data_IF_728452549945
#
_entry.id   IF_728452549945
#
_cell.length_a   1.000
_cell.length_b   1.000
_cell.length_c   1.000
_cell.angle_alpha   90.00
_cell.angle_beta   90.00
_cell.angle_gamma   90.00
#
_symmetry.space_group_name_H-M   'P 1'
#
loop_
_entity.id
_entity.type
_entity.pdbx_description
1 polymer ?
#
# COMPACT_ATOMS: atom_id res chain seq x y z
N UNK A 1 -33.69 -24.79 6.20
CA UNK A 1 -33.33 -24.02 4.97
C UNK A 1 -32.00 -24.71 4.71
N UNK A 2 -32.01 -26.33 3.65
CA UNK A 2 -30.97 -26.90 3.06
C UNK A 2 -30.29 -25.95 1.88
N UNK A 3 -28.87 -25.28 2.70
CA UNK A 3 -28.12 -25.14 1.97
C UNK A 3 -27.69 -25.81 0.72
N UNK A 4 -28.11 -26.15 -0.97
CA UNK A 4 -27.98 -26.72 -1.72
C UNK A 4 -26.27 -26.84 -1.55
N UNK A 5 -25.58 -27.87 -1.34
CA UNK A 5 -23.96 -28.00 -1.47
C UNK A 5 -23.73 -27.71 -3.21
N UNK A 6 -23.22 -27.12 -3.61
CA UNK A 6 -22.45 -27.38 -4.77
C UNK A 6 -22.22 -28.60 -5.16
N UNK A 7 -22.42 -29.17 -6.44
CA UNK A 7 -22.18 -30.30 -6.89
C UNK A 7 -20.35 -30.33 -7.03
N UNK A 8 -19.70 -31.37 -6.53
CA UNK A 8 -18.18 -31.38 -6.39
C UNK A 8 -17.73 -31.10 -7.36
N UNK A 9 -16.95 -30.82 -7.85
CA UNK A 9 -16.13 -30.64 -8.93
C UNK A 9 -15.05 -31.95 -9.38
N UNK A 10 -14.72 -32.03 -10.22
CA UNK A 10 -13.61 -33.30 -10.59
C UNK A 10 -12.35 -32.99 -9.64
N UNK A 11 -11.94 -31.83 -9.48
CA UNK A 11 -10.68 -31.99 -8.05
C UNK A 11 -11.80 -32.14 -7.09
N UNK A 12 -12.46 -31.78 -6.51
CA UNK A 12 -13.04 -32.53 -4.95
C UNK A 12 -13.78 -34.12 -4.83
N UNK A 13 -13.36 -35.00 -6.23
CA UNK A 13 -13.48 -36.14 -6.26
C UNK A 13 -12.07 -37.02 -6.23
N UNK A 14 -11.02 -36.14 -6.88
CA UNK A 14 -9.77 -36.57 -6.04
C UNK A 14 -9.00 -37.37 -5.40
N UNK A 15 -8.74 -38.93 -5.34
CA UNK A 15 -8.21 -39.19 -3.78
C UNK A 15 -6.93 -40.02 -4.78
N UNK A 16 -6.08 -39.40 -2.90
CA UNK A 16 -3.94 -40.27 -3.32
C UNK A 16 -4.49 -41.42 -3.14
N UNK A 17 -4.33 -42.40 -3.54
CA UNK A 17 -4.29 -44.27 -3.69
C UNK A 17 -3.19 -44.35 -2.43
N UNK A 18 -2.11 -43.39 -2.84
CA UNK A 18 -0.73 -44.43 -2.31
C UNK A 18 -0.23 -42.78 -1.78
N UNK A 19 -0.55 -42.73 -0.35
CA UNK A 19 0.88 -41.45 0.21
C UNK A 19 2.04 -41.50 -0.04
N UNK A 20 2.78 -40.78 -0.54
CA UNK A 20 4.19 -40.82 -0.60
C UNK A 20 4.60 -40.11 0.90
N UNK A 21 5.67 -41.09 1.36
CA UNK A 21 5.97 -40.01 2.98
C UNK A 21 6.73 -39.23 3.16
N UNK A 22 7.76 -38.69 1.74
CA UNK A 22 8.20 -38.12 1.89
C UNK A 22 8.34 -36.66 1.95
N UNK A 23 9.09 -35.96 2.98
CA UNK A 23 9.18 -34.48 3.03
C UNK A 23 8.86 -33.72 2.17
N UNK A 24 8.07 -32.61 1.60
CA UNK A 24 7.74 -31.88 0.60
C UNK A 24 9.12 -30.96 0.45
N UNK A 25 9.43 -30.77 1.66
CA UNK A 25 10.75 -29.45 2.08
C UNK A 25 11.83 -29.96 1.40
N UNK A 26 12.51 -31.40 1.62
CA UNK A 26 13.51 -32.35 1.18
C UNK A 26 13.30 -32.28 -0.29
N UNK A 27 12.25 -32.05 -1.35
CA UNK A 27 12.54 -32.51 -2.61
C UNK A 27 13.40 -31.14 -3.05
N UNK A 28 13.40 -31.24 -4.62
CA UNK A 28 14.31 -30.32 -5.38
C UNK A 28 13.43 -29.89 -6.26
N UNK A 29 12.80 -28.44 -6.46
CA UNK A 29 11.62 -28.05 -7.52
C UNK A 29 11.53 -26.66 -7.17
N UNK A 30 10.53 -26.26 -7.41
CA UNK A 30 9.86 -24.73 -7.07
C UNK A 30 8.47 -25.11 -6.22
N UNK A 31 7.92 -24.06 -6.01
CA UNK A 31 6.64 -24.07 -5.20
C UNK A 31 5.41 -24.91 -5.96
N UNK A 32 5.16 -24.94 -7.25
CA UNK A 32 4.71 -25.65 -7.92
C UNK A 32 4.48 -27.51 -8.42
N UNK A 33 5.96 -27.62 -8.23
CA UNK A 33 6.65 -28.95 -8.67
C UNK A 33 7.95 -29.12 -8.33
N UNK A 34 8.01 -30.47 -7.42
CA UNK A 34 9.00 -31.03 -7.46
C UNK A 34 9.23 -32.37 -7.19
N UNK A 35 10.44 -32.69 -7.85
CA UNK A 35 10.73 -34.23 -7.96
C UNK A 35 10.60 -34.81 -6.41
N UNK A 36 10.54 -35.69 -6.67
CA UNK A 36 10.40 -36.74 -5.25
C UNK A 36 11.62 -37.97 -5.57
N UNK A 37 12.72 -38.28 -5.13
CA UNK A 37 14.07 -39.30 -4.90
C UNK A 37 13.06 -40.62 -4.28
N UNK A 38 12.19 -40.25 -3.49
CA UNK A 38 11.64 -41.71 -3.23
C UNK A 38 10.21 -42.34 -4.01
N UNK A 39 10.22 -41.69 -4.64
CA UNK A 39 8.87 -42.13 -5.52
C UNK A 39 8.98 -41.94 -6.95
N UNK A 40 10.23 -41.45 -6.99
CA UNK A 40 10.48 -41.49 -8.74
C UNK A 40 9.76 -40.45 -9.56
N UNK A 41 9.01 -39.66 -8.69
CA UNK A 41 7.56 -39.01 -9.78
C UNK A 41 7.82 -37.42 -9.42
N UNK A 42 7.12 -36.71 -10.22
CA UNK A 42 6.82 -35.49 -9.97
C UNK A 42 5.83 -35.27 -9.11
N UNK A 43 5.98 -34.04 -8.10
CA UNK A 43 4.75 -34.28 -7.37
C UNK A 43 4.11 -32.61 -7.42
N UNK A 44 3.28 -32.58 -7.76
CA UNK A 44 2.35 -30.81 -7.93
C UNK A 44 2.04 -30.84 -6.99
N UNK A 45 2.07 -29.45 -6.50
CA UNK A 45 1.63 -28.75 -5.63
C UNK A 45 0.01 -28.48 -6.11
N UNK A 46 -0.99 -28.71 -5.59
CA UNK A 46 -2.30 -28.00 -6.14
C UNK A 46 -2.60 -26.43 -5.75
N UNK A 47 -2.46 -26.28 -4.40
CA UNK A 47 -2.55 -25.03 -3.12
C UNK A 47 -1.84 -23.89 -4.13
N UNK A 48 -0.19 -24.39 -5.06
CA UNK A 48 0.47 -22.86 -5.55
C UNK A 48 -0.34 -23.08 -7.45
N UNK A 49 -1.36 -23.82 -7.78
CA UNK A 49 -2.13 -23.88 -8.84
C UNK A 49 -3.69 -23.27 -8.84
N UNK A 50 -3.81 -22.81 -9.99
CA UNK A 50 -4.91 -22.31 -10.07
C UNK A 50 -6.07 -23.65 -10.38
N UNK A 51 -7.13 -23.50 -10.22
CA UNK A 51 -8.46 -24.46 -10.52
C UNK A 51 -8.49 -25.09 -11.47
N UNK A 52 -8.37 -24.21 -12.72
CA UNK A 52 -8.69 -25.13 -14.31
C UNK A 52 -6.89 -25.60 -14.87
N UNK A 53 -6.01 -25.16 -13.97
CA UNK A 53 -4.30 -25.97 -14.35
C UNK A 53 -4.83 -26.91 -13.31
N UNK A 54 -5.32 -27.28 -12.02
CA UNK A 54 -4.94 -28.66 -11.27
C UNK A 54 -6.16 -29.03 -12.41
N UNK A 55 -6.96 -29.15 -12.90
CA UNK A 55 -7.66 -29.83 -13.67
C UNK A 55 -7.50 -30.40 -14.97
N UNK A 56 -6.51 -29.41 -15.74
CA UNK A 56 -5.86 -29.77 -17.42
C UNK A 56 -4.67 -30.70 -16.67
N UNK A 57 -4.04 -30.57 -15.35
CA UNK A 57 -3.15 -31.13 -15.28
C UNK A 57 -3.47 -33.03 -15.46
N UNK A 58 -5.00 -33.09 -14.17
CA UNK A 58 -5.17 -34.24 -14.09
C UNK A 58 -5.67 -35.16 -15.22
N UNK A 59 -6.71 -34.29 -16.43
CA UNK A 59 -6.87 -34.69 -17.68
C UNK A 59 -5.95 -35.27 -18.40
N UNK A 60 -4.96 -34.49 -18.31
CA UNK A 60 -3.65 -34.54 -19.44
C UNK A 60 -2.95 -36.20 -19.07
N UNK A 61 -2.59 -35.81 -17.57
CA UNK A 61 -1.75 -37.20 -16.87
C UNK A 61 -2.91 -38.51 -16.75
N UNK A 62 -4.06 -38.56 -16.86
CA UNK A 62 -5.24 -39.47 -16.89
C UNK A 62 -4.59 -40.50 -14.98
N UNK A 63 -4.15 -39.65 -14.35
CA UNK A 63 -4.43 -39.89 -12.94
C UNK A 63 -2.45 -40.79 -12.49
N UNK A 64 -1.96 -40.87 -13.42
CA UNK A 64 -0.75 -41.61 -13.22
C UNK A 64 0.64 -40.21 -12.38
N UNK A 65 -0.16 -39.35 -11.61
CA UNK A 65 0.77 -38.51 -11.22
C UNK A 65 0.97 -38.31 -9.60
N UNK A 66 1.46 -38.02 -9.17
CA UNK A 66 2.08 -37.83 -7.56
C UNK A 66 1.50 -36.40 -7.08
N UNK A 67 0.60 -36.02 -6.29
CA UNK A 67 0.20 -35.08 -6.30
C UNK A 67 0.18 -34.07 -4.15
N UNK A 68 0.48 -32.96 -4.48
CA UNK A 68 0.47 -32.34 -2.83
C UNK A 68 -0.73 -31.72 -3.06
N UNK A 69 -2.23 -32.09 -2.33
CA UNK A 69 -3.35 -31.38 -2.26
C UNK A 69 -3.79 -31.00 -0.40
N UNK A 70 -4.50 -29.88 -0.39
CA UNK A 70 -4.87 -29.27 1.08
C UNK A 70 -6.45 -29.78 1.04
N UNK A 71 -7.57 -30.37 1.74
CA UNK A 71 -8.60 -30.26 1.60
C UNK A 71 -8.78 -29.63 3.01
N UNK A 72 -9.87 -28.88 3.04
CA UNK A 72 -10.58 -28.34 3.56
C UNK A 72 -11.74 -29.09 4.63
N UNK A 73 -12.46 -28.68 6.19
CA UNK A 73 -13.35 -29.78 6.70
C UNK A 73 -14.33 -29.71 5.56
N UNK A 74 -14.69 -28.73 4.64
CA UNK A 74 -15.91 -28.71 4.26
C UNK A 74 -15.37 -29.74 2.62
N UNK A 75 -14.71 -30.05 2.18
CA UNK A 75 -14.12 -31.28 1.37
C UNK A 75 -13.27 -30.63 0.23
N UNK A 76 -13.92 -29.27 -0.04
CA UNK A 76 -13.27 -28.44 -0.66
C UNK A 76 -11.73 -28.15 -1.05
N UNK A 77 -10.95 -28.69 -2.31
CA UNK A 77 -9.86 -28.55 -2.26
C UNK A 77 -9.03 -26.88 -2.39
N UNK A 78 -8.10 -26.78 -1.53
CA UNK A 78 -7.40 -25.59 -0.92
C UNK A 78 -6.67 -25.46 -2.79
N UNK A 79 -7.02 -24.06 -3.27
CA UNK A 79 -6.28 -23.68 -5.06
C UNK A 79 -5.71 -22.33 -4.63
N UNK A 80 -5.13 -21.64 -5.46
CA UNK A 80 -4.86 -20.49 -5.21
C UNK A 80 -5.61 -19.33 -5.07
N UNK A 81 -6.64 -19.63 -6.35
CA UNK A 81 -7.47 -19.29 -6.68
C UNK A 81 -9.17 -19.60 -5.75
N UNK A 82 -8.76 -19.80 -4.42
CA UNK A 82 -9.82 -20.25 -3.69
C UNK A 82 -10.85 -19.35 -3.67
N UNK A 83 -11.97 -19.03 -3.92
CA UNK A 83 -13.46 -18.71 -3.96
C UNK A 83 -13.45 -18.02 -2.45
N UNK A 84 -13.35 -18.33 -1.58
CA UNK A 84 -13.11 -18.34 -0.36
C UNK A 84 -12.33 -17.37 0.05
N UNK A 85 -11.10 -17.45 -0.17
CA UNK A 85 -10.08 -16.50 -0.13
C UNK A 85 -9.92 -15.10 -0.68
N UNK A 86 -10.57 -15.06 -2.08
CA UNK A 86 -10.72 -14.20 -2.41
C UNK A 86 -12.27 -13.14 -1.97
N UNK A 87 -13.30 -14.07 -1.72
CA UNK A 87 -14.60 -13.44 -1.47
C UNK A 87 -14.05 -12.78 0.69
N UNK A 88 -12.90 -13.27 1.53
CA UNK A 88 -12.61 -12.52 2.39
C UNK A 88 -11.51 -11.56 1.99
N UNK A 89 -10.62 -11.58 1.17
CA UNK A 89 -10.30 -10.43 1.00
C UNK A 89 -10.77 -8.83 0.03
N UNK A 90 -11.55 -9.57 -0.86
CA UNK A 90 -12.67 -8.63 -1.12
C UNK A 90 -13.48 -7.65 -0.49
N UNK A 91 -14.05 -8.41 0.58
CA UNK A 91 -15.02 -8.32 1.51
C UNK A 91 -13.77 -7.41 2.41
N UNK A 92 -12.85 -7.55 2.83
CA UNK A 92 -11.66 -7.01 4.18
C UNK A 92 -11.51 -5.71 2.69
N UNK A 93 -11.54 -5.66 1.70
CA UNK A 93 -11.14 -4.34 0.68
C UNK A 93 -11.99 -3.44 0.38
N UNK A 94 -13.53 -4.09 0.63
CA UNK A 94 -14.78 -3.01 0.45
C UNK A 94 -14.72 -2.57 1.97
N UNK A 95 -14.75 -3.06 2.76
CA UNK A 95 -14.76 -2.37 4.53
C UNK A 95 -13.47 -1.05 4.54
N UNK A 96 -12.88 -1.43 3.90
CA UNK A 96 -11.37 -0.14 3.49
C UNK A 96 -11.69 0.82 3.17
N UNK A 97 -12.72 0.80 1.51
CA UNK A 97 -12.73 1.19 0.50
C UNK A 97 -13.64 2.37 1.33
N UNK A 98 -14.89 1.51 1.99
CA UNK A 98 -16.53 2.21 2.47
C UNK A 98 -15.62 3.24 3.48
N UNK A 99 -14.90 3.03 4.41
CA UNK A 99 -13.90 3.42 5.30
C UNK A 99 -13.35 5.09 5.11
N UNK A 100 -12.73 4.77 3.75
CA UNK A 100 -11.95 5.77 3.49
C UNK A 100 -13.09 7.13 2.32
N UNK A 101 -13.69 6.25 1.97
CA UNK A 101 -14.58 7.18 1.24
C UNK A 101 -15.87 7.93 2.44
N UNK A 102 -15.75 7.10 3.15
CA UNK A 102 -16.81 7.59 4.75
C UNK A 102 -15.90 9.01 5.30
N UNK A 103 -14.76 8.74 5.37
CA UNK A 103 -13.67 9.67 6.24
C UNK A 103 -13.36 10.74 5.06
N UNK A 104 -13.60 10.57 3.51
CA UNK A 104 -13.35 11.53 3.01
C UNK A 104 -14.76 12.33 2.64
N UNK A 105 -16.46 11.97 3.02
CA UNK A 105 -17.39 12.55 3.02
C UNK A 105 -17.49 13.48 4.30
N UNK A 106 -16.55 13.38 5.47
CA UNK A 106 -16.53 13.38 6.97
C UNK A 106 -15.34 15.04 6.52
N UNK A 107 -14.47 14.90 6.26
CA UNK A 107 -13.69 16.09 5.69
C UNK A 107 -14.05 16.99 4.67
N UNK A 108 -14.95 16.89 4.22
CA UNK A 108 -16.01 17.77 3.09
C UNK A 108 -15.02 17.82 1.83
N UNK A 109 -14.20 16.74 1.52
CA UNK A 109 -13.50 16.70 -0.03
C UNK A 109 -14.27 16.43 -0.88
N UNK A 110 -15.28 15.47 -0.76
CA UNK A 110 -16.46 15.06 -1.63
C UNK A 110 -18.00 16.27 -1.55
N UNK A 111 -17.18 17.45 -1.80
CA UNK A 111 -18.36 17.84 -2.55
C UNK A 111 -18.76 17.61 -3.74
N UNK A 112 -20.18 17.13 -3.84
CA UNK A 112 -20.79 16.95 -5.32
C UNK A 112 -20.53 18.24 -6.02
N UNK A 113 -19.78 19.02 -6.45
CA UNK A 113 -19.53 20.02 -7.05
C UNK A 113 -20.81 19.81 -8.09
N UNK A 114 -22.05 20.81 -7.69
CA UNK A 114 -22.83 21.35 -8.39
C UNK A 114 -22.93 21.07 -10.00
N UNK A 115 -23.44 19.88 -10.73
CA UNK A 115 -23.33 19.64 -12.13
C UNK A 115 -23.86 20.94 -12.78
N UNK A 116 -23.28 22.08 -12.82
CA UNK A 116 -23.09 22.94 -13.69
C UNK A 116 -23.45 22.55 -15.10
N UNK A 117 -24.89 22.28 -15.31
CA UNK A 117 -25.81 22.23 -16.88
C UNK A 117 -24.53 22.89 -18.26
N UNK A 118 -23.83 21.81 -18.63
CA UNK A 118 -23.16 22.46 -20.06
C UNK A 118 -24.63 22.70 -20.98
N UNK A 119 -25.43 23.64 -20.87
CA UNK A 119 -26.53 23.47 -22.00
C UNK A 119 -25.70 24.14 -23.16
N UNK A 120 -26.18 23.57 -24.21
CA UNK A 120 -25.38 23.16 -25.63
C UNK A 120 -25.24 24.97 -26.02
N UNK A 121 -24.15 25.20 -26.39
CA UNK A 121 -24.24 26.34 -27.49
C UNK A 121 -22.65 26.75 -27.64
N UNK A 122 -22.46 25.69 -29.13
CA UNK A 122 -21.34 25.93 -30.33
C UNK A 122 -22.37 26.91 -31.13
N UNK A 123 -21.73 28.08 -30.55
CA UNK A 123 -21.93 29.38 -31.69
C UNK A 123 -20.01 29.69 -31.95
N UNK A 124 -19.88 30.03 -33.14
CA UNK A 124 -18.73 30.30 -33.52
C UNK A 124 -18.57 31.82 -33.06
N UNK A 125 -16.87 32.20 -32.76
CA UNK A 125 -16.35 33.11 -32.32
C UNK A 125 -17.19 34.29 -33.59
N UNK A 126 -17.67 35.08 -33.41
CA UNK A 126 -17.43 36.54 -33.98
C UNK A 126 -16.70 37.12 -33.56
N UNK A 127 -15.45 37.54 -34.74
CA UNK A 127 -14.82 38.52 -34.39
C UNK A 127 -15.14 39.76 -34.33
N UNK A 128 -15.79 40.44 -33.43
CA UNK A 128 -16.37 42.09 -33.08
C UNK A 128 -15.19 43.03 -32.35
N UNK A 129 -14.02 43.43 -33.55
CA UNK A 129 -13.89 44.52 -33.13
C UNK A 129 -14.25 45.86 -33.05
N UNK A 130 -14.16 46.40 -31.95
CA UNK A 130 -14.94 47.98 -31.69
C UNK A 130 -13.72 48.34 -30.91
N UNK A 131 -12.86 49.67 -31.50
CA UNK A 131 -12.14 50.93 -31.03
C UNK A 131 -13.19 51.78 -29.78
N UNK A 132 -11.98 52.22 -28.84
CA UNK A 132 -12.32 53.33 -28.35
C UNK A 132 -13.87 53.25 -26.91
N UNK A 133 -12.77 54.01 -25.95
CA UNK A 133 -12.44 55.18 -25.13
C UNK A 133 -11.86 55.53 -23.92
N UNK A 134 -11.26 56.95 -23.86
CA UNK A 134 -10.06 57.09 -22.73
C UNK A 134 -10.99 56.98 -21.38
N UNK A 135 -9.77 56.87 -20.02
CA UNK A 135 -10.03 57.47 -18.87
C UNK A 135 -8.56 57.06 -18.96
N UNK A 136 -7.13 57.95 -18.85
CA UNK A 136 -5.90 57.61 -18.24
C UNK A 136 -6.65 58.95 -16.83
N UNK A 137 -5.90 58.29 -15.54
CA UNK A 137 -5.81 59.46 -14.51
C UNK A 137 -4.18 59.68 -14.67
N UNK A 138 -4.22 60.93 -14.75
CA UNK A 138 -3.04 61.74 -14.50
C UNK A 138 -2.74 61.48 -12.91
N UNK A 139 -1.82 60.82 -12.42
CA UNK A 139 -1.54 61.02 -11.39
C UNK A 139 0.00 60.68 -11.37
N UNK A 140 0.89 62.50 -10.59
CA UNK A 140 2.08 62.38 -10.74
C UNK A 140 2.49 61.84 -9.04
N UNK A 141 3.69 61.17 -9.14
CA UNK A 141 4.74 61.04 -7.94
C UNK A 141 6.26 61.16 -8.20
N UNK A 142 6.51 61.95 -8.47
CA UNK A 142 7.69 62.10 -7.96
C UNK A 142 9.26 61.10 -8.15
N UNK A 143 10.27 61.95 -9.11
CA UNK A 143 11.27 61.94 -8.73
C UNK A 143 11.98 61.48 -7.64
N UNK A 144 12.74 60.88 -6.88
CA UNK A 144 14.05 60.89 -6.17
C UNK A 144 15.49 60.41 -6.79
N UNK A 145 16.40 61.50 -6.48
CA UNK A 145 17.51 61.24 -7.03
C UNK A 145 18.27 61.10 -5.80
N UNK A 146 19.30 60.09 -5.87
CA UNK A 146 20.39 60.42 -4.70
C UNK A 146 21.55 59.19 -4.48
N UNK A 147 21.95 58.70 -5.04
CA UNK A 147 23.32 57.73 -5.06
C UNK A 147 24.03 58.77 -4.09
N UNK A 148 24.54 57.99 -3.35
CA UNK A 148 25.72 58.67 -2.50
C UNK A 148 27.09 57.57 -2.09
N UNK A 149 27.46 57.76 -2.18
CA UNK A 149 29.32 57.12 -2.42
C UNK A 149 29.23 56.87 -0.69
N UNK A 150 29.89 55.90 0.05
CA UNK A 150 30.92 55.83 1.06
C UNK A 150 31.07 57.06 1.62
N UNK A 151 31.20 56.20 3.45
CA UNK A 151 32.25 56.66 4.18
C UNK A 151 32.02 54.60 5.05
N UNK A 152 33.55 54.62 5.50
CA UNK A 152 33.93 53.69 5.81
C UNK A 152 33.50 53.40 7.32
N UNK A 153 32.95 52.16 7.90
CA UNK A 153 32.64 52.17 9.08
C UNK A 153 33.47 51.53 10.29
N UNK A 154 34.10 52.19 11.16
CA UNK A 154 34.89 51.71 12.54
C UNK A 154 34.56 50.34 12.70
N UNK A 155 35.35 49.64 13.23
CA UNK A 155 36.14 48.08 13.83
C UNK A 155 35.88 48.53 14.99
N UNK A 156 34.59 47.90 15.63
CA UNK A 156 34.91 47.93 17.33
C UNK A 156 36.09 46.92 17.89
N UNK A 157 36.55 46.95 18.95
CA UNK A 157 37.78 46.55 19.16
C UNK A 157 37.18 45.13 20.19
N UNK A 158 38.20 44.26 19.11
CA UNK A 158 37.39 42.59 20.03
C UNK A 158 38.06 42.41 21.90
N UNK A 159 36.65 42.34 22.68
CA UNK A 159 37.28 41.86 23.94
C UNK A 159 36.92 40.79 23.72
N UNK A 160 37.96 39.58 24.16
CA UNK A 160 38.10 38.27 24.54
C UNK A 160 36.97 37.87 25.62
N UNK A 161 36.23 37.89 25.38
CA UNK A 161 35.12 36.82 26.13
C UNK A 161 35.36 35.25 25.83
N UNK A 162 36.06 34.82 26.70
CA UNK A 162 35.84 33.36 27.12
C UNK A 162 34.87 32.41 26.68
N UNK A 163 34.37 32.32 25.57
CA UNK A 163 33.24 31.76 24.93
C UNK A 163 33.29 30.01 25.32
N UNK A 164 33.04 29.78 26.54
CA UNK A 164 32.81 28.50 26.90
C UNK A 164 32.38 27.42 25.59
N UNK A 165 32.94 26.14 25.20
CA UNK A 165 32.70 25.58 23.65
C UNK A 165 31.67 25.08 24.68
N UNK A 166 30.74 25.00 23.52
CA UNK A 166 29.43 24.34 24.12
C UNK A 166 29.87 22.71 23.33
N UNK A 167 29.49 21.71 23.83
CA UNK A 167 29.71 20.54 24.39
C UNK A 167 28.94 19.73 23.03
N UNK A 168 29.87 19.02 22.14
CA UNK A 168 29.31 18.54 20.49
C UNK A 168 28.37 17.84 21.06
N UNK A 169 27.20 17.88 20.37
CA UNK A 169 26.02 17.27 20.56
C UNK A 169 26.04 16.43 19.57
N UNK A 170 26.63 14.87 19.72
CA UNK A 170 26.88 14.09 19.16
C UNK A 170 25.75 13.73 18.44
N UNK A 171 25.45 13.23 16.99
CA UNK A 171 24.50 13.10 16.10
C UNK A 171 23.75 11.91 16.32
N UNK A 172 24.64 11.26 16.81
CA UNK A 172 24.34 9.13 17.16
C UNK A 172 23.40 8.83 17.67
N UNK A 173 22.82 9.94 19.11
CA UNK A 173 22.25 10.12 20.11
C UNK A 173 20.41 9.82 19.33
N UNK A 174 20.43 10.58 18.50
CA UNK A 174 19.03 11.40 17.49
C UNK A 174 18.91 9.33 16.91
N UNK A 175 20.34 9.30 16.46
CA UNK A 175 19.77 7.94 15.16
C UNK A 175 19.33 7.14 15.87
N UNK A 176 20.23 6.72 16.77
CA UNK A 176 20.10 5.38 17.86
C UNK A 176 18.64 5.30 18.61
N UNK A 177 17.85 6.57 18.91
CA UNK A 177 16.53 6.34 19.01
C UNK A 177 15.35 6.12 18.08
N UNK A 178 16.02 6.61 16.88
CA UNK A 178 15.23 6.24 15.65
C UNK A 178 15.44 5.03 15.12
N UNK A 179 16.41 4.39 14.91
CA UNK A 179 16.39 2.99 14.96
C UNK A 179 15.76 2.35 15.58
N UNK A 180 15.76 2.40 16.84
CA UNK A 180 15.17 1.80 18.04
C UNK A 180 13.71 1.73 17.99
N UNK A 181 12.90 2.69 17.38
CA UNK A 181 11.40 2.76 17.59
C UNK A 181 11.08 1.94 15.77
N UNK A 182 12.00 1.89 14.80
CA UNK A 182 11.84 1.23 13.91
C UNK A 182 12.00 0.27 14.05
N UNK A 183 13.02 -0.53 14.63
CA UNK A 183 13.49 -1.88 15.29
C UNK A 183 11.76 -2.62 16.05
N UNK A 184 11.31 -1.68 16.34
CA UNK A 184 10.58 -2.33 17.31
C UNK A 184 8.65 -2.03 16.32
N UNK A 185 9.07 -1.12 15.82
CA UNK A 185 7.50 -1.00 15.18
C UNK A 185 7.82 -2.09 13.53
N UNK A 186 9.01 -2.68 12.95
CA UNK A 186 9.20 -3.43 12.35
C UNK A 186 8.88 -5.07 13.12
N UNK A 187 9.22 -4.97 14.30
CA UNK A 187 8.56 -6.25 15.20
C UNK A 187 7.33 -6.52 15.68
N UNK A 188 6.81 -5.24 15.43
CA UNK A 188 5.23 -5.09 15.71
C UNK A 188 4.91 -5.23 14.57
N UNK A 189 5.23 -4.79 13.50
CA UNK A 189 4.14 -5.57 12.03
C UNK A 189 4.43 -7.00 11.74
N UNK A 190 5.65 -7.85 11.82
CA UNK A 190 5.88 -9.04 11.65
C UNK A 190 4.88 -9.79 12.39
N UNK A 191 5.16 -9.45 14.17
CA UNK A 191 4.31 -9.87 15.10
C UNK A 191 2.63 -9.87 14.95
N UNK A 192 1.99 -8.65 14.27
CA UNK A 192 0.78 -8.34 14.04
C UNK A 192 0.30 -8.93 12.32
N UNK A 193 1.67 -8.89 11.52
CA UNK A 193 1.28 -9.33 10.41
C UNK A 193 1.04 -11.66 10.33
N UNK A 194 2.07 -12.27 11.81
CA UNK A 194 1.71 -13.44 12.09
C UNK A 194 0.36 -14.05 12.85
N UNK A 195 -0.22 -13.04 12.91
CA UNK A 195 -1.69 -12.61 13.65
C UNK A 195 -2.65 -12.55 12.82
N UNK A 196 -2.41 -12.64 11.25
CA UNK A 196 -3.97 -12.30 10.87
C UNK A 196 -5.21 -11.43 10.81
N UNK A 197 -4.53 -10.40 11.47
CA UNK A 197 -5.63 -9.37 11.97
C UNK A 197 -4.95 -7.95 11.95
N UNK A 198 -5.87 -7.71 10.30
CA UNK A 198 -6.09 -6.46 9.57
C UNK A 198 -5.99 -5.52 10.18
N UNK A 199 -7.45 -5.88 10.93
CA UNK A 199 -7.68 -4.67 11.96
C UNK A 199 -6.48 -3.90 12.99
N UNK A 200 -5.60 -4.73 13.76
CA UNK A 200 -5.02 -4.17 14.48
C UNK A 200 -3.70 -3.46 13.87
N UNK A 201 -3.29 -4.14 12.85
CA UNK A 201 -2.30 -3.74 11.74
C UNK A 201 -2.93 -2.26 11.35
N UNK A 202 -3.93 -1.32 11.11
CA UNK A 202 -4.82 -0.29 10.95
C UNK A 202 -4.09 0.41 12.00
N UNK A 203 -4.58 0.19 13.04
CA UNK A 203 -4.74 1.08 14.49
C UNK A 203 -3.35 1.13 14.58
N UNK A 204 -2.31 0.35 14.63
CA UNK A 204 -0.93 0.77 14.44
C UNK A 204 0.18 1.75 13.93
N UNK A 205 -0.69 1.54 12.42
CA UNK A 205 0.03 2.60 11.57
C UNK A 205 -0.65 3.97 12.05
N UNK A 206 -1.91 4.22 12.79
CA UNK A 206 -2.53 5.05 12.46
C UNK A 206 -1.83 5.88 14.11
N UNK A 207 -1.81 5.00 15.19
CA UNK A 207 -1.06 5.28 16.60
C UNK A 207 0.30 5.98 15.84
N UNK A 208 1.40 5.65 15.59
CA UNK A 208 2.44 5.63 14.84
C UNK A 208 2.44 6.92 14.30
N UNK A 209 1.95 6.94 12.90
CA UNK A 209 1.29 8.48 12.48
C UNK A 209 1.18 9.74 13.11
N UNK A 210 0.35 9.29 14.23
CA UNK A 210 -0.35 10.60 15.31
C UNK A 210 1.28 10.63 16.13
N UNK A 211 1.29 9.77 16.85
CA UNK A 211 2.43 9.82 17.78
C UNK A 211 3.90 10.86 16.74
N UNK A 212 4.40 10.37 15.99
CA UNK A 212 5.15 11.24 14.54
C UNK A 212 4.60 12.23 14.38
N UNK A 213 3.40 12.71 13.80
CA UNK A 213 2.93 14.02 14.06
C UNK A 213 3.14 14.74 15.16
N UNK A 214 2.74 14.21 16.28
CA UNK A 214 2.95 14.89 17.78
C UNK A 214 3.99 15.49 18.12
N UNK A 215 5.22 14.34 17.98
CA UNK A 215 6.87 14.79 17.58
C UNK A 215 6.95 16.01 16.86
N UNK A 216 6.58 15.95 15.94
CA UNK A 216 6.96 16.95 14.26
C UNK A 216 6.20 18.36 15.24
N UNK A 217 5.90 18.46 15.65
CA UNK A 217 5.19 19.64 16.20
C UNK A 217 5.70 20.41 17.16
N UNK A 218 6.42 19.30 17.77
CA UNK A 218 7.26 19.91 19.16
C UNK A 218 8.30 20.27 19.20
N UNK A 219 9.36 20.32 18.10
CA UNK A 219 10.37 20.90 17.87
C UNK A 219 10.46 21.80 17.02
#
# INVERSE_FOLDING_TARGET
MFKRRPAKSMLEQVRIATPCPADWNRMEGDERVRYCGQCKLNVYNISAMSRNEAESLIKENEGRLCLKLYRRKDGTVITDDCPVALRRLRRAYRRCAAAILGMAAWTGIAQPGMAQEIQGGISPPVMQHDMGDAAYPLGEATVQPGVTMGSPIPVPATTAETASVPEPQSPWVRYSILAAIAALGIFALRFLRKRNNVWMIGATFVAIFAMAGFVWSLI
#
